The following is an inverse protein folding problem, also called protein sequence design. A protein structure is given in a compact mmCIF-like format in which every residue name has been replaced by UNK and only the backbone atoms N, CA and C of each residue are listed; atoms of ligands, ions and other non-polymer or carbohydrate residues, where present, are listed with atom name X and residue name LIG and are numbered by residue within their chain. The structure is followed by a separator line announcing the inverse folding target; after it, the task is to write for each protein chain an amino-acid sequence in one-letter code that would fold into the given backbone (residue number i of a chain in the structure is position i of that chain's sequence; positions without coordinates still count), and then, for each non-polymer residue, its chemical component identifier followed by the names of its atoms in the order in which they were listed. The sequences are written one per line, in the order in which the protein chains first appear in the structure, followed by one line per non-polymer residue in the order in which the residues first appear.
data_IF_235222050198
#
_entry.id   IF_235222050198
#
_cell.length_a   1.000
_cell.length_b   1.000
_cell.length_c   1.000
_cell.angle_alpha   90.00
_cell.angle_beta   90.00
_cell.angle_gamma   90.00
#
_symmetry.space_group_name_H-M   'P 1'
#
loop_
_entity.id
_entity.type
_entity.pdbx_description
1 polymer ?
#
# COMPACT_ATOMS: atom_id res chain seq x y z
N UNK A 1 4.71 -4.66 3.85
CA UNK A 1 4.81 -5.61 4.83
C UNK A 1 3.21 -6.51 4.87
N UNK A 2 3.55 -7.37 5.97
CA UNK A 2 2.30 -8.12 6.18
C UNK A 2 1.47 -7.04 6.99
N UNK A 3 -0.34 -7.01 6.44
CA UNK A 3 -0.98 -6.58 7.37
C UNK A 3 -1.55 -6.86 8.60
N UNK A 4 -2.03 -6.33 9.50
CA UNK A 4 -3.21 -7.28 10.82
C UNK A 4 -3.65 -8.03 10.38
N UNK A 5 -4.84 -7.91 9.07
CA UNK A 5 -5.60 -8.76 8.39
C UNK A 5 -5.00 -9.60 7.52
N UNK A 6 -3.88 -9.69 7.25
CA UNK A 6 -2.91 -11.01 6.91
C UNK A 6 -2.64 -12.10 7.87
N UNK A 7 -2.04 -11.40 8.61
CA UNK A 7 -2.06 -12.04 9.64
C UNK A 7 -3.49 -13.04 10.38
N UNK A 8 -4.33 -12.26 10.44
CA UNK A 8 -5.56 -12.69 11.00
C UNK A 8 -6.09 -13.86 9.54
N UNK A 9 -5.60 -14.21 8.58
CA UNK A 9 -6.05 -14.81 7.34
C UNK A 9 -7.09 -13.97 6.95
N UNK A 10 -7.25 -13.13 6.95
CA UNK A 10 -8.58 -12.01 6.37
C UNK A 10 -8.59 -11.86 4.71
N UNK A 11 -9.75 -11.46 4.10
CA UNK A 11 -9.44 -11.15 2.85
C UNK A 11 -9.41 -8.99 3.17
N UNK A 12 -8.58 -8.64 2.71
CA UNK A 12 -8.28 -7.30 3.02
C UNK A 12 -9.03 -6.36 1.91
N UNK A 13 -8.55 -6.33 0.52
CA UNK A 13 -8.91 -5.39 -0.92
C UNK A 13 -8.75 -3.75 -0.32
N UNK A 14 -9.81 -3.13 -0.92
CA UNK A 14 -9.61 -1.64 -0.31
C UNK A 14 -9.67 -1.08 1.06
N UNK A 15 -9.92 -1.99 1.76
CA UNK A 15 -10.14 -1.63 3.17
C UNK A 15 -8.45 -1.15 3.84
N UNK A 16 -8.71 -0.22 4.40
CA UNK A 16 -7.52 0.64 5.29
C UNK A 16 -6.85 -0.34 6.46
N UNK A 17 -6.04 -1.00 6.30
CA UNK A 17 -5.46 -2.04 7.74
C UNK A 17 -4.03 -1.24 7.88
N UNK A 18 -3.64 -1.18 8.97
CA UNK A 18 -2.07 -0.96 9.42
C UNK A 18 -1.43 -2.37 9.37
N UNK A 19 -0.35 -2.03 9.10
CA UNK A 19 1.19 -3.15 9.56
C UNK A 19 1.09 -3.84 10.32
N UNK A 20 1.46 -5.26 10.32
CA UNK A 20 2.04 -5.92 11.54
C UNK A 20 3.72 -4.87 12.33
N UNK A 21 4.15 -5.64 13.74
CA UNK A 21 5.73 -5.17 13.63
C UNK A 21 6.03 -6.03 12.44
N UNK A 22 6.17 -7.09 12.25
CA UNK A 22 7.03 -7.75 11.25
C UNK A 22 6.72 -7.11 10.10
N UNK A 23 5.85 -6.77 9.60
CA UNK A 23 5.50 -6.00 8.24
C UNK A 23 6.44 -4.92 8.58
N UNK A 24 6.19 -3.84 9.63
CA UNK A 24 7.06 -2.88 9.59
C UNK A 24 8.58 -3.77 9.52
N UNK A 25 9.07 -4.39 10.26
CA UNK A 25 10.20 -4.88 9.98
C UNK A 25 10.63 -5.01 8.54
N UNK A 26 9.77 -5.83 7.80
CA UNK A 26 9.50 -6.35 6.01
C UNK A 26 10.32 -4.98 5.84
N UNK A 27 9.53 -3.72 6.04
CA UNK A 27 9.68 -2.77 5.04
C UNK A 27 10.82 -2.12 5.59
N UNK A 28 11.57 -1.96 6.72
CA UNK A 28 12.95 -1.49 7.29
C UNK A 28 13.74 -2.21 6.23
N UNK A 29 13.63 -3.57 6.27
CA UNK A 29 14.35 -4.13 5.66
C UNK A 29 14.65 -4.13 4.47
N UNK A 30 13.46 -4.51 3.52
CA UNK A 30 13.33 -3.84 1.79
C UNK A 30 14.18 -2.42 1.76
N UNK A 31 14.06 -1.54 2.62
CA UNK A 31 14.55 0.02 2.87
C UNK A 31 16.32 -0.40 3.00
N UNK A 32 16.63 -0.82 3.72
CA UNK A 32 17.93 -1.26 3.86
C UNK A 32 18.31 -1.76 2.25
N UNK A 33 17.85 -2.87 1.45
CA UNK A 33 18.10 -3.18 0.16
C UNK A 33 17.94 -2.05 -0.90
N UNK A 34 17.65 -1.54 -0.58
CA UNK A 34 17.58 -0.62 -1.74
C UNK A 34 17.99 0.91 -1.38
N UNK A 35 18.92 0.97 -0.33
CA UNK A 35 19.32 2.10 0.05
C UNK A 35 20.52 2.53 -0.47
N UNK A 36 20.98 2.14 -1.41
CA UNK A 36 21.51 2.18 -2.39
C UNK A 36 20.90 3.36 -3.72
N UNK A 37 19.71 2.56 -3.91
CA UNK A 37 19.46 3.49 -5.26
C UNK A 37 19.07 4.60 -5.30
N UNK A 38 19.25 5.99 -6.21
CA UNK A 38 18.63 6.98 -6.76
C UNK A 38 17.19 6.78 -6.41
N UNK A 39 16.47 7.56 -5.63
CA UNK A 39 15.08 8.00 -5.60
C UNK A 39 15.03 9.38 -5.60
N UNK A 40 13.99 9.60 -6.95
CA UNK A 40 13.67 11.24 -7.12
C UNK A 40 12.26 11.23 -6.76
N UNK A 41 11.40 10.11 -6.97
CA UNK A 41 9.91 10.62 -6.87
C UNK A 41 9.93 8.65 -6.31
N UNK A 42 8.70 8.81 -5.60
CA UNK A 42 7.57 7.63 -5.09
C UNK A 42 5.88 7.75 -5.25
N UNK A 43 5.54 6.72 -5.77
CA UNK A 43 4.53 6.32 -6.56
C UNK A 43 3.90 5.22 -5.25
N UNK A 44 3.11 5.19 -4.57
CA UNK A 44 2.33 4.70 -3.77
C UNK A 44 0.50 4.32 -4.28
N UNK A 45 0.36 2.72 -3.75
CA UNK A 45 -1.55 3.20 -3.56
C UNK A 45 -2.04 4.10 -2.40
N UNK A 46 -2.99 4.73 -2.42
CA UNK A 46 -3.65 5.42 -1.53
C UNK A 46 -3.90 5.11 -0.10
N UNK A 47 -3.73 3.58 0.06
CA UNK A 47 -3.77 2.89 1.03
C UNK A 47 -2.58 2.87 2.64
N UNK A 48 -3.05 2.64 3.42
CA UNK A 48 -2.12 3.18 4.23
C UNK A 48 -1.19 2.01 4.65
N UNK A 49 -1.36 1.19 4.46
CA UNK A 49 -0.51 0.11 4.66
C UNK A 49 0.95 0.17 3.57
N UNK A 50 0.17 0.80 2.35
CA UNK A 50 1.43 0.99 0.86
C UNK A 50 2.19 2.01 1.55
N UNK A 51 1.62 3.37 1.96
CA UNK A 51 2.36 4.35 2.39
C UNK A 51 3.06 4.02 3.65
N UNK A 52 2.60 3.42 4.72
CA UNK A 52 3.54 3.03 5.96
C UNK A 52 4.62 2.15 5.40
N UNK A 53 4.92 1.33 4.45
CA UNK A 53 5.68 0.70 4.20
C UNK A 53 6.50 1.52 3.30
N UNK A 54 6.62 2.41 2.30
CA UNK A 54 7.43 3.43 1.20
C UNK A 54 8.40 4.53 2.52
N UNK A 55 7.72 4.91 3.51
CA UNK A 55 8.41 6.03 4.61
C UNK A 55 8.87 5.16 5.18
N UNK A 56 8.83 3.80 5.58
CA UNK A 56 9.61 3.19 6.84
C UNK A 56 10.88 2.63 6.15
N UNK A 57 10.36 2.20 4.78
CA UNK A 57 12.15 2.08 3.79
C UNK A 57 12.93 3.06 3.59
N UNK A 58 12.22 4.20 3.26
CA UNK A 58 13.00 5.54 2.88
C UNK A 58 13.69 6.00 4.29
N UNK A 59 13.32 5.56 5.31
CA UNK A 59 14.46 5.94 6.80
C UNK A 59 15.70 5.04 6.38
N UNK A 60 15.45 3.88 5.56
CA UNK A 60 17.19 3.45 5.88
C UNK A 60 17.74 3.95 4.53
N UNK A 61 17.73 5.18 3.79
CA UNK A 61 17.80 5.32 2.78
C UNK A 61 19.40 6.25 2.44
N UNK A 62 20.21 5.71 2.13
CA UNK A 62 21.65 6.78 2.17
C UNK A 62 21.74 8.30 2.12
N UNK A 63 21.30 8.60 1.04
CA UNK A 63 20.46 9.99 0.71
C UNK A 63 20.04 10.93 2.14
N UNK A 64 19.30 10.30 2.81
CA UNK A 64 18.51 11.09 3.21
C UNK A 64 17.53 12.39 3.55
N UNK A 65 17.27 11.73 2.13
CA UNK A 65 15.72 13.01 1.80
C UNK A 65 14.89 12.43 2.23
N UNK A 66 13.70 13.30 2.80
CA UNK A 66 12.55 12.97 3.58
C UNK A 66 11.64 13.07 2.42
N UNK A 67 11.10 11.60 2.51
CA UNK A 67 9.20 11.59 1.63
C UNK A 67 8.60 12.08 2.15
N UNK A 68 7.87 12.80 1.03
CA UNK A 68 6.66 13.74 1.67
C UNK A 68 5.45 13.28 0.90
N UNK A 69 4.71 12.77 1.54
CA UNK A 69 3.13 12.79 0.91
C UNK A 69 2.20 13.95 0.10
N UNK A 70 2.33 14.34 -0.79
CA UNK A 70 1.50 14.71 -1.73
C UNK A 70 0.05 14.93 -1.48
N UNK A 71 -0.69 15.73 -0.78
CA UNK A 71 -2.20 15.63 -1.07
C UNK A 71 -2.60 16.23 -2.42
N UNK A 72 -3.17 15.44 -2.95
CA UNK A 72 -3.71 15.98 -4.78
C UNK A 72 -5.51 16.18 -4.46
N UNK A 73 -6.12 15.99 -3.30
CA UNK A 73 -7.16 15.20 -3.37
C UNK A 73 -8.24 16.40 -3.61
N UNK A 74 -7.81 17.82 -3.43
CA UNK A 74 -8.20 19.20 -3.63
C UNK A 74 -7.18 20.17 -3.83
N UNK A 75 -7.82 21.43 -4.03
CA UNK A 75 -6.64 22.67 -4.44
C UNK A 75 -6.47 22.49 -3.45
N UNK A 76 -7.11 22.86 -2.41
CA UNK A 76 -6.98 23.64 -0.98
C UNK A 76 -5.92 22.76 -0.01
N UNK A 77 -6.00 21.32 -0.32
CA UNK A 77 -4.23 20.39 0.49
C UNK A 77 -3.44 20.18 -0.13
N UNK A 78 -3.49 20.61 -1.95
CA UNK A 78 -2.14 20.67 -2.82
C UNK A 78 -1.47 22.13 -2.13
N UNK A 79 -2.69 23.49 -1.68
CA UNK A 79 -2.14 24.93 -1.97
C UNK A 79 -1.41 24.42 -0.47
N UNK A 80 -1.91 23.70 0.75
CA UNK A 80 -1.67 23.79 2.19
C UNK A 80 -0.62 22.85 2.62
N UNK A 81 0.15 21.93 1.33
CA UNK A 81 0.90 20.76 1.55
C UNK A 81 2.22 21.33 0.94
N UNK A 82 2.05 22.46 0.56
CA UNK A 82 3.41 23.56 -0.23
C UNK A 82 4.05 23.64 0.24
N UNK A 83 5.64 23.20 0.18
CA UNK A 83 6.78 23.18 0.85
C UNK A 83 7.50 24.63 0.12
N UNK A 84 7.73 25.93 0.43
CA UNK A 84 8.04 27.23 0.36
C UNK A 84 10.12 27.30 -0.24
N UNK A 85 10.48 26.55 0.73
CA UNK A 85 11.96 27.14 1.15
C UNK A 85 12.45 25.60 0.04
N UNK A 86 12.98 26.20 -0.75
CA UNK A 86 13.63 25.58 -2.12
C UNK A 86 15.00 24.69 -1.53
N UNK A 87 15.66 24.86 -0.45
CA UNK A 87 16.51 23.86 0.21
C UNK A 87 16.06 22.65 0.69
N UNK A 88 14.10 23.09 1.36
CA UNK A 88 13.76 21.86 2.15
C UNK A 88 13.11 20.98 0.53
N UNK A 89 12.98 21.86 -0.49
CA UNK A 89 12.11 20.98 -1.49
C UNK A 89 13.66 20.25 -2.21
N UNK A 90 15.01 20.58 -2.47
CA UNK A 90 15.69 19.92 -2.73
C UNK A 90 16.07 18.28 -1.99
N UNK A 91 15.98 18.47 -0.04
CA UNK A 91 16.11 17.31 0.25
C UNK A 91 14.83 16.50 0.60
N UNK A 92 13.77 16.94 0.18
CA UNK A 92 12.29 16.30 -0.32
C UNK A 92 12.12 15.25 -1.04
N UNK A 93 11.74 13.83 -1.25
CA UNK A 93 11.05 13.08 -2.31
C UNK A 93 9.41 13.31 -2.17
N UNK A 94 9.05 13.48 -3.22
CA UNK A 94 7.76 13.35 -3.66
C UNK A 94 6.87 12.15 -3.46
N UNK A 95 6.27 11.75 -2.74
CA UNK A 95 5.91 10.35 -2.41
C UNK A 95 4.08 10.60 -3.03
N UNK A 96 3.68 9.88 -4.46
CA UNK A 96 2.15 10.18 -4.80
C UNK A 96 1.17 9.38 -4.86
N UNK A 97 0.49 9.43 -3.65
CA UNK A 97 -0.56 8.54 -3.72
C UNK A 97 -1.39 8.54 -4.86
N UNK A 98 -1.76 7.23 -5.51
CA UNK A 98 -2.95 7.08 -6.37
C UNK A 98 -4.01 5.88 -6.27
N UNK A 99 -5.39 5.95 -6.33
CA UNK A 99 -6.39 5.10 -5.76
C UNK A 99 -5.78 3.52 -7.02
N UNK A 100 -5.57 4.38 -8.07
CA UNK A 100 -5.65 3.20 -9.45
C UNK A 100 -4.77 2.31 -9.07
N UNK A 101 -3.27 2.45 -8.00
CA UNK A 101 -2.52 1.85 -7.64
C UNK A 101 -2.66 0.41 -6.56
N UNK A 102 -3.99 0.87 -5.99
CA UNK A 102 -4.76 0.23 -4.83
C UNK A 102 -4.98 -1.22 -5.24
N UNK A 103 -4.76 -2.36 -4.44
CA UNK A 103 -5.24 -3.32 -4.05
C UNK A 103 -6.68 -4.00 -4.81
N UNK A 104 -6.84 -4.54 -5.55
CA UNK A 104 -8.16 -5.09 -5.94
C UNK A 104 -8.95 -5.11 -5.36
N UNK A 105 -10.39 -4.68 -5.20
CA UNK A 105 -11.52 -5.03 -4.75
C UNK A 105 -11.87 -6.54 -4.18
N UNK A 106 -12.04 -7.05 -3.08
CA UNK A 106 -12.56 -7.95 -2.88
C UNK A 106 -13.99 -7.92 -2.93
N UNK A 107 -15.00 -7.26 -2.69
CA UNK A 107 -16.21 -6.84 -2.74
C UNK A 107 -16.68 -7.60 -1.58
N UNK A 108 -17.53 -8.75 -1.27
CA UNK A 108 -18.13 -8.90 -0.32
C UNK A 108 -17.30 -9.96 0.29
N UNK A 109 -16.29 -10.24 0.04
CA UNK A 109 -15.00 -10.78 0.62
C UNK A 109 -13.97 -10.46 1.62
N UNK A 110 -14.21 -9.12 1.62
CA UNK A 110 -13.50 -8.58 2.38
C UNK A 110 -13.77 -8.29 4.46
N UNK A 111 -12.97 -8.89 4.49
CA UNK A 111 -13.35 -9.38 6.32
C UNK A 111 -13.58 -10.77 6.58
N UNK A 112 -13.62 -11.57 5.26
CA UNK A 112 -14.03 -12.52 5.98
C UNK A 112 -12.35 -13.35 5.77
N UNK A 113 -12.60 -14.95 6.50
CA UNK A 113 -11.59 -15.42 6.79
C UNK A 113 -11.31 -16.08 5.10
N UNK A 114 -9.98 -16.02 4.93
CA UNK A 114 -9.44 -16.80 3.60
C UNK A 114 -9.62 -18.18 3.60
N UNK A 115 -9.90 -19.09 4.59
CA UNK A 115 -9.93 -20.40 5.21
C UNK A 115 -11.60 -21.12 5.33
N UNK A 116 -12.17 -20.40 5.89
CA UNK A 116 -13.50 -20.62 6.30
C UNK A 116 -14.70 -20.51 4.83
N UNK A 117 -13.90 -18.76 3.88
CA UNK A 117 -14.28 -18.93 2.56
C UNK A 117 -13.83 -19.81 1.82
N UNK A 118 -12.73 -20.38 2.01
CA UNK A 118 -12.40 -21.59 1.20
C UNK A 118 -13.28 -23.16 1.25
N UNK A 119 -13.43 -23.19 2.47
CA UNK A 119 -14.80 -24.22 3.09
C UNK A 119 -16.24 -23.96 2.57
N UNK A 120 -16.52 -22.86 2.57
CA UNK A 120 -18.21 -22.65 2.29
C UNK A 120 -18.16 -22.77 0.91
N UNK A 121 -17.08 -22.59 0.31
CA UNK A 121 -17.47 -22.20 -1.60
C UNK A 121 -16.48 -22.55 -2.28
N UNK A 122 -15.65 -23.65 -2.12
CA UNK A 122 -14.61 -24.39 -2.19
C UNK A 122 -13.04 -23.43 -3.08
N UNK A 123 -12.15 -24.57 -2.48
CA UNK A 123 -10.66 -23.44 -2.68
C UNK A 123 -10.80 -23.49 -4.25
N UNK A 124 -11.20 -24.14 -5.07
CA UNK A 124 -11.20 -23.36 -6.52
C UNK A 124 -11.75 -22.28 -7.21
N UNK A 125 -12.99 -22.58 -6.34
CA UNK A 125 -13.46 -20.91 -6.15
C UNK A 125 -12.96 -19.64 -6.07
N UNK A 126 -12.18 -20.10 -4.63
CA UNK A 126 -11.93 -18.88 -4.12
C UNK A 126 -10.08 -18.70 -4.92
N UNK A 127 -9.78 -19.68 -5.17
CA UNK A 127 -8.73 -19.67 -6.22
C UNK A 127 -8.95 -18.74 -7.46
N UNK A 128 -10.18 -18.86 -8.04
CA UNK A 128 -10.26 -18.18 -9.15
C UNK A 128 -10.94 -16.88 -9.13
N UNK A 129 -11.52 -16.55 -8.25
CA UNK A 129 -11.88 -15.19 -7.58
C UNK A 129 -10.56 -14.66 -7.45
N UNK A 130 -9.28 -14.80 -7.05
CA UNK A 130 -8.17 -14.44 -6.72
C UNK A 130 -7.28 -14.27 -7.42
N UNK A 131 -7.35 -15.08 -8.50
CA UNK A 131 -6.20 -15.04 -9.51
C UNK A 131 -6.74 -14.70 -10.96
N UNK A 132 -7.98 -15.15 -11.14
CA UNK A 132 -8.80 -14.63 -13.08
C UNK A 132 -8.67 -13.54 -13.01
N UNK A 133 -8.38 -12.61 -14.34
CA UNK A 133 -8.35 -11.85 -15.24
C UNK A 133 -9.37 -11.28 -15.34
N UNK A 134 -10.85 -12.57 -15.73
CA UNK A 134 -12.06 -12.22 -15.89
C UNK A 134 -13.36 -12.55 -14.96
N UNK A 135 -12.44 -12.63 -13.98
CA UNK A 135 -13.52 -13.51 -13.19
C UNK A 135 -13.46 -12.86 -11.75
N UNK A 136 -14.34 -11.98 -11.20
CA UNK A 136 -13.90 -11.02 -10.33
C UNK A 136 -14.78 -11.88 -8.35
N UNK A 137 -14.79 -11.59 -7.41
CA UNK A 137 -15.47 -12.04 -6.37
C UNK A 137 -16.98 -11.41 -6.40
N UNK A 138 -17.89 -12.10 -5.56
CA UNK A 138 -19.35 -10.88 -5.61
C UNK A 138 -19.13 -9.94 -5.21
N UNK A 139 -19.46 -8.47 -5.81
CA UNK A 139 -19.43 -7.21 -6.49
C UNK A 139 -17.95 -6.45 -5.69
N UNK A 140 -16.82 -7.85 -6.57
CA UNK A 140 -15.33 -7.06 -6.60
C UNK A 140 -14.61 -6.88 -7.87
N UNK A 141 -13.39 -6.90 -8.13
CA UNK A 141 -12.60 -6.15 -9.33
C UNK A 141 -12.13 -8.01 -9.35
N UNK A 142 -11.57 -7.99 -11.15
CA UNK A 142 -10.71 -9.11 -11.37
C UNK A 142 -9.37 -8.04 -11.64
N UNK A 143 -8.08 -9.22 -11.89
CA UNK A 143 -7.20 -8.62 -12.47
C UNK A 143 -6.56 -7.82 -13.65
#
# INVERSE_FOLDING_TARGET
GESLWNEKNLFTGCVDVPLTEKGVEEAIEAGKRISNIPIDIIFTSSLIRAQMTAMLAMIQHRRKKVPIILHNESEKAKTWSQVFSEETKNQSIPVIPSWQLNERMYGELQGLNKQETAERYGKEQVHEWRRSYDIPPPKGESL
#
